data_IF_948982664065
#
_entry.id   IF_948982664065
#
_cell.length_a   1.000
_cell.length_b   1.000
_cell.length_c   1.000
_cell.angle_alpha   90.00
_cell.angle_beta   90.00
_cell.angle_gamma   90.00
#
_symmetry.space_group_name_H-M   'P 1'
#
loop_
_entity.id
_entity.type
_entity.pdbx_description
1 polymer ?
#
# COMPACT_ATOMS: atom_id res chain seq x y z
N UNK A 1 4.94 -25.88 49.66
CA UNK A 1 5.93 -27.28 49.96
C UNK A 1 5.23 -27.09 48.42
N UNK A 2 6.16 -26.90 47.07
CA UNK A 2 6.72 -27.69 46.26
C UNK A 2 5.76 -28.80 45.59
N UNK A 3 5.10 -29.07 44.58
CA UNK A 3 5.67 -29.27 43.28
C UNK A 3 5.52 -28.54 41.85
N UNK A 4 6.33 -27.75 41.14
CA UNK A 4 6.41 -27.63 39.84
C UNK A 4 6.98 -28.74 39.48
N UNK A 5 6.03 -28.97 38.37
CA UNK A 5 6.35 -29.70 37.10
C UNK A 5 5.86 -29.69 35.72
N UNK A 6 6.44 -29.03 35.13
CA UNK A 6 6.83 -28.94 33.47
C UNK A 6 6.47 -29.88 32.62
N UNK A 7 5.34 -29.32 32.40
CA UNK A 7 4.79 -29.97 30.80
C UNK A 7 4.81 -29.05 29.99
N UNK A 8 5.69 -29.15 29.40
CA UNK A 8 6.25 -28.59 27.98
C UNK A 8 6.13 -29.32 27.02
N UNK A 9 5.87 -28.91 26.28
CA UNK A 9 6.53 -29.85 24.79
C UNK A 9 5.17 -30.66 23.84
N UNK A 10 4.49 -29.97 23.12
CA UNK A 10 4.20 -30.49 21.76
C UNK A 10 3.40 -28.95 21.09
N UNK A 11 4.36 -28.49 20.53
CA UNK A 11 4.99 -28.22 19.28
C UNK A 11 3.52 -28.03 18.54
N UNK A 12 2.93 -27.19 18.19
CA UNK A 12 1.92 -27.13 17.10
C UNK A 12 1.70 -24.92 16.78
N UNK A 13 2.95 -24.24 16.94
CA UNK A 13 3.22 -23.24 15.74
C UNK A 13 3.21 -23.60 14.60
N UNK A 14 1.86 -24.04 14.08
CA UNK A 14 1.33 -23.90 12.74
C UNK A 14 1.51 -22.38 12.46
N UNK A 15 2.35 -21.89 11.62
CA UNK A 15 2.48 -20.71 10.82
C UNK A 15 0.99 -20.26 10.71
N UNK A 16 1.06 -19.28 11.41
CA UNK A 16 -0.40 -18.52 10.87
C UNK A 16 0.40 -17.30 10.09
N UNK A 17 0.42 -18.13 8.27
CA UNK A 17 0.81 -17.06 7.49
C UNK A 17 -0.38 -16.10 7.36
N UNK A 18 -0.41 -15.13 8.18
CA UNK A 18 -1.25 -13.80 7.83
C UNK A 18 -0.07 -13.04 6.46
N UNK A 19 -1.00 -12.98 5.48
CA UNK A 19 0.01 -12.40 4.21
C UNK A 19 -1.34 -11.92 3.40
N UNK A 20 -2.62 -12.38 3.17
CA UNK A 20 -3.47 -12.21 2.15
C UNK A 20 -4.59 -11.39 2.39
N UNK A 21 -4.42 -10.19 2.96
CA UNK A 21 -5.54 -9.10 2.96
C UNK A 21 -4.98 -8.32 1.60
N UNK A 22 -6.22 -8.32 0.75
CA UNK A 22 -6.46 -7.24 -0.53
C UNK A 22 -6.74 -5.61 0.39
N UNK A 23 -5.61 -5.29 1.22
CA UNK A 23 -5.62 -4.18 2.47
C UNK A 23 -5.71 -3.15 1.28
N UNK A 24 -6.65 -2.31 2.15
CA UNK A 24 -6.51 -1.01 1.35
C UNK A 24 -5.59 -0.30 0.65
N UNK A 25 -5.80 0.94 -0.29
CA UNK A 25 -4.34 1.39 -1.20
C UNK A 25 -3.97 2.05 0.39
N UNK A 26 -2.71 2.01 0.24
CA UNK A 26 -1.87 2.74 1.10
C UNK A 26 -1.88 4.19 1.37
N UNK A 27 -2.63 4.62 -0.29
CA UNK A 27 -2.55 6.01 -0.42
C UNK A 27 -4.11 6.26 -0.35
N UNK A 28 -4.51 7.89 -0.06
CA UNK A 28 -5.40 7.85 0.13
C UNK A 28 -5.27 9.21 -0.70
N UNK A 29 -4.42 9.67 -1.82
CA UNK A 29 -4.61 10.49 -2.76
C UNK A 29 -3.93 9.74 -3.99
N UNK A 30 -4.48 10.20 -5.17
CA UNK A 30 -3.24 9.73 -5.97
C UNK A 30 -2.09 10.24 -6.78
N UNK A 31 -1.26 9.22 -6.69
CA UNK A 31 0.38 10.04 -6.82
C UNK A 31 1.00 10.65 -8.12
N UNK A 32 -0.64 10.34 -8.98
CA UNK A 32 -0.29 11.33 -10.45
C UNK A 32 -0.97 13.09 -10.21
N UNK A 33 -2.06 12.63 -9.60
CA UNK A 33 -2.95 13.90 -9.77
C UNK A 33 -3.44 14.48 -8.69
N UNK A 34 -2.96 14.24 -7.57
CA UNK A 34 -2.92 14.39 -6.06
C UNK A 34 -4.49 14.56 -5.94
N UNK A 35 -5.35 13.86 -6.52
CA UNK A 35 -7.17 13.50 -6.06
C UNK A 35 -7.25 12.05 -5.21
N UNK A 36 -8.33 12.01 -4.61
CA UNK A 36 -9.04 11.24 -3.98
C UNK A 36 -8.81 9.24 -4.67
N UNK A 37 -7.95 8.73 -4.34
CA UNK A 37 -8.52 7.38 -4.92
C UNK A 37 -9.69 6.89 -4.87
N UNK A 38 -9.97 6.20 -5.90
CA UNK A 38 -11.63 5.25 -6.54
C UNK A 38 -11.11 3.89 -6.01
N UNK A 39 -11.66 3.54 -5.12
CA UNK A 39 -11.88 1.91 -4.86
C UNK A 39 -12.01 0.61 -5.91
N UNK A 40 -12.71 1.48 -7.01
CA UNK A 40 -13.40 0.84 -7.68
C UNK A 40 -12.58 1.05 -8.94
N UNK A 41 -11.14 1.73 -9.20
CA UNK A 41 -10.00 1.60 -9.69
C UNK A 41 -8.96 0.67 -9.58
N UNK A 42 -8.37 -0.15 -10.62
CA UNK A 42 -7.24 -1.09 -10.20
C UNK A 42 -6.05 -0.47 -9.55
N UNK A 43 -5.64 -0.81 -8.35
CA UNK A 43 -4.44 -1.05 -7.62
C UNK A 43 -2.99 -1.21 -8.11
N UNK A 44 -1.60 -0.74 -7.85
CA UNK A 44 -0.97 -1.01 -8.04
C UNK A 44 0.46 -1.28 -6.73
N UNK A 45 0.95 -2.81 -6.88
CA UNK A 45 2.05 -2.77 -5.60
C UNK A 45 3.49 -2.11 -6.41
N UNK A 46 3.83 -1.58 -5.34
CA UNK A 46 4.84 -0.86 -6.03
C UNK A 46 6.16 -0.41 -4.44
N UNK A 47 7.01 -1.14 -4.32
CA UNK A 47 8.29 -1.11 -3.37
C UNK A 47 7.77 -1.67 -1.74
N UNK A 48 6.61 -2.96 -1.75
CA UNK A 48 5.96 -3.50 -0.76
C UNK A 48 4.59 -2.89 -0.47
N UNK A 49 4.15 -1.76 -1.43
CA UNK A 49 3.08 -0.83 -0.63
C UNK A 49 1.96 -0.62 -2.18
N UNK A 50 0.73 -0.80 -1.52
CA UNK A 50 -0.40 -0.94 -3.17
C UNK A 50 -0.74 0.46 -2.93
N UNK A 51 -0.62 1.04 -4.51
CA UNK A 51 -1.15 2.54 -4.50
C UNK A 51 -2.03 2.08 -5.04
N UNK A 52 -3.28 3.23 -4.98
CA UNK A 52 -4.71 3.26 -5.67
C UNK A 52 -4.29 4.92 -6.16
N UNK A 53 -5.51 4.48 -6.93
CA UNK A 53 -5.58 6.15 -8.26
C UNK A 53 -7.19 6.18 -8.51
N UNK A 54 -7.13 7.73 -9.08
CA UNK A 54 -8.34 8.46 -9.01
C UNK A 54 -8.91 7.89 -10.37
N UNK A 55 -8.39 7.23 -11.26
CA UNK A 55 -8.85 7.40 -12.72
C UNK A 55 -8.00 6.20 -13.38
N UNK A 56 -8.68 5.35 -14.56
CA UNK A 56 -8.07 4.31 -15.54
C UNK A 56 -6.91 4.24 -16.51
N UNK A 57 -6.41 5.91 -16.21
CA UNK A 57 -5.24 5.83 -16.87
C UNK A 57 -3.99 6.90 -16.05
N UNK A 58 -4.09 6.79 -14.60
CA UNK A 58 -3.28 7.04 -13.80
C UNK A 58 -1.93 5.97 -13.35
N UNK A 59 -3.10 4.69 -13.29
CA UNK A 59 -1.75 3.34 -13.42
C UNK A 59 -1.18 3.51 -14.41
N UNK A 60 -1.55 3.78 -15.38
CA UNK A 60 -0.33 3.81 -16.79
C UNK A 60 0.98 4.88 -16.93
N UNK A 61 0.61 5.86 -15.96
CA UNK A 61 1.46 6.92 -15.82
C UNK A 61 2.25 6.49 -14.87
N UNK A 62 1.72 5.98 -13.52
CA UNK A 62 1.98 5.25 -12.35
C UNK A 62 3.19 4.41 -12.99
N UNK A 63 3.13 3.51 -13.56
CA UNK A 63 3.93 2.65 -14.25
C UNK A 63 4.94 2.86 -15.27
N UNK A 64 4.59 3.92 -15.96
CA UNK A 64 5.84 4.36 -16.15
C UNK A 64 6.80 5.23 -15.40
N UNK A 65 6.56 5.35 -14.03
CA UNK A 65 7.95 5.76 -13.79
C UNK A 65 7.12 6.65 -12.11
N UNK A 66 7.21 5.10 -11.19
CA UNK A 66 6.31 4.74 -10.44
C UNK A 66 7.14 5.30 -9.31
N UNK A 67 8.45 5.23 -9.50
CA UNK A 67 9.83 6.13 -8.14
C UNK A 67 9.32 7.82 -8.37
N UNK A 68 8.95 8.54 -9.14
CA UNK A 68 9.07 10.13 -9.28
C UNK A 68 7.52 9.88 -8.71
N UNK A 69 6.24 8.98 -9.01
CA UNK A 69 4.77 9.39 -9.03
C UNK A 69 5.08 9.23 -7.49
N UNK A 70 5.69 7.59 -6.50
CA UNK A 70 5.34 7.56 -5.40
C UNK A 70 6.23 8.63 -4.66
N UNK A 71 7.16 9.50 -5.05
CA UNK A 71 7.86 10.30 -4.26
C UNK A 71 6.99 11.64 -4.71
N UNK A 72 5.69 12.06 -5.17
CA UNK A 72 4.83 12.73 -4.74
C UNK A 72 3.89 12.80 -3.77
N UNK A 73 3.79 11.63 -2.87
CA UNK A 73 3.43 11.49 -1.63
C UNK A 73 4.39 11.43 -0.56
N UNK A 74 3.44 11.77 0.55
CA UNK A 74 4.21 11.70 2.06
C UNK A 74 4.60 10.52 2.20
N UNK A 75 5.28 10.20 3.24
CA UNK A 75 5.91 9.05 3.83
C UNK A 75 4.52 7.90 4.18
N UNK A 76 3.06 8.79 5.15
CA UNK A 76 1.49 8.11 4.90
C UNK A 76 1.13 7.73 3.96
N UNK A 77 1.15 8.54 2.75
CA UNK A 77 0.84 8.22 1.14
C UNK A 77 -0.70 9.11 1.27
N UNK A 78 -0.79 9.99 2.81
CA UNK A 78 -1.82 10.76 2.82
C UNK A 78 -2.21 12.07 2.46
N UNK A 79 -1.07 13.05 2.13
CA UNK A 79 -0.56 14.24 1.73
C UNK A 79 0.29 14.18 0.36
N UNK A 80 -0.10 14.44 -0.81
CA UNK A 80 0.22 15.02 -2.27
C UNK A 80 1.15 16.19 -1.93
N UNK A 81 2.59 15.78 -1.94
CA UNK A 81 3.35 16.60 -1.70
C UNK A 81 4.84 17.43 -3.27
N UNK A 82 4.00 16.24 -3.90
CA UNK A 82 5.08 16.97 -5.51
C UNK A 82 4.41 17.63 -5.89
N UNK A 83 5.24 18.61 -7.08
CA UNK A 83 4.27 19.28 -8.17
C UNK A 83 3.37 18.61 -8.99
N UNK A 84 2.42 19.37 -9.17
CA UNK A 84 1.16 18.79 -9.52
C UNK A 84 1.59 18.63 -11.37
N UNK A 85 1.54 17.56 -11.54
CA UNK A 85 2.14 17.05 -13.34
C UNK A 85 1.05 18.05 -13.87
N UNK A 86 1.79 19.27 -14.82
CA UNK A 86 0.27 19.77 -15.52
C UNK A 86 -0.52 18.72 -16.59
N UNK A 87 -1.65 18.79 -16.13
CA UNK A 87 -3.09 18.28 -16.69
C UNK A 87 -3.14 18.79 -17.92
N UNK A 88 -2.17 18.79 -18.89
CA UNK A 88 -1.85 19.45 -20.68
C UNK A 88 -2.63 17.70 -21.29
N UNK A 89 -4.03 18.08 -20.71
CA UNK A 89 -4.91 17.61 -21.86
C UNK A 89 -4.74 17.54 -23.24
#
# INVERSE_FOLDING_TARGET
MRVFLFALLVFGFASRSSGDKAEKPFNELCPVMGEKVNPKVKTVSYAGKTYGFCCSGCDKKFAADPAKYAANLSADGKVFVGQKAPLTH
#
